data_IF_844128887906
#
_entry.id   IF_844128887906
#
_cell.length_a   1.000
_cell.length_b   1.000
_cell.length_c   1.000
_cell.angle_alpha   90.00
_cell.angle_beta   90.00
_cell.angle_gamma   90.00
#
_symmetry.space_group_name_H-M   'P 1'
#
loop_
_entity.id
_entity.type
_entity.pdbx_description
1 polymer ?
#
# COMPACT_ATOMS: atom_id res chain seq x y z
N UNK A 1 57.84 -47.65 -19.89
CA UNK A 1 57.95 -46.25 -18.86
C UNK A 1 58.56 -46.34 -17.30
N UNK A 2 59.20 -47.24 -17.66
CA UNK A 2 60.93 -46.93 -17.80
C UNK A 2 61.08 -46.23 -16.46
N UNK A 3 62.38 -46.74 -15.89
CA UNK A 3 63.52 -47.61 -16.21
C UNK A 3 64.19 -48.07 -14.67
N UNK A 4 64.71 -49.56 -15.19
CA UNK A 4 66.08 -49.76 -14.36
C UNK A 4 67.07 -49.05 -14.42
N UNK A 5 68.26 -48.75 -14.22
CA UNK A 5 69.37 -50.35 -13.85
C UNK A 5 70.61 -50.59 -13.00
N UNK A 6 71.11 -51.71 -12.71
CA UNK A 6 71.87 -51.78 -12.86
C UNK A 6 72.93 -52.19 -11.65
N UNK A 7 73.36 -53.47 -11.63
CA UNK A 7 74.00 -54.31 -10.52
C UNK A 7 75.79 -53.83 -11.47
N UNK A 8 76.83 -54.60 -10.83
CA UNK A 8 77.43 -55.37 -10.76
C UNK A 8 78.23 -56.06 -10.01
N UNK A 9 78.56 -57.82 -10.42
CA UNK A 9 79.68 -58.56 -9.52
C UNK A 9 80.57 -59.09 -9.95
N UNK A 10 81.08 -59.67 -8.88
CA UNK A 10 82.86 -60.68 -9.54
C UNK A 10 84.08 -59.98 -9.26
N UNK A 11 84.82 -60.55 -8.50
CA UNK A 11 85.21 -61.96 -8.12
C UNK A 11 86.23 -62.07 -7.37
N UNK A 12 86.75 -63.63 -6.58
CA UNK A 12 87.65 -64.42 -6.45
C UNK A 12 88.93 -64.26 -6.49
N UNK A 13 89.54 -64.72 -5.71
CA UNK A 13 91.07 -65.72 -5.53
C UNK A 13 91.91 -65.16 -4.13
N UNK A 14 92.30 -66.00 -3.32
CA UNK A 14 92.95 -67.34 -3.35
C UNK A 14 94.38 -67.33 -3.28
N UNK A 15 95.14 -68.10 -2.51
CA UNK A 15 96.20 -69.02 -2.08
C UNK A 15 97.71 -67.93 -1.68
N UNK A 16 98.26 -68.74 -0.98
CA UNK A 16 98.93 -70.03 -0.22
C UNK A 16 100.20 -70.15 0.60
N UNK A 17 100.73 -71.20 1.03
CA UNK A 17 102.14 -71.47 1.27
C UNK A 17 103.12 -70.57 2.31
N UNK A 18 103.49 -71.64 3.40
CA UNK A 18 104.36 -72.62 3.83
C UNK A 18 105.70 -72.41 3.94
N UNK A 19 106.44 -72.67 4.96
CA UNK A 19 107.51 -73.33 5.81
C UNK A 19 108.52 -72.04 5.92
N UNK A 20 109.39 -72.57 6.84
CA UNK A 20 110.24 -73.73 7.44
C UNK A 20 111.60 -73.03 7.84
N UNK A 21 111.78 -73.37 9.31
CA UNK A 21 112.91 -73.18 10.00
C UNK A 21 114.43 -72.07 9.41
N UNK A 22 115.22 -71.77 10.80
CA UNK A 22 116.01 -71.53 10.56
C UNK A 22 116.93 -70.49 11.44
N UNK A 23 117.71 -70.85 12.40
CA UNK A 23 119.08 -69.76 12.52
C UNK A 23 119.00 -68.56 13.95
N UNK A 24 118.59 -69.08 14.98
CA UNK A 24 119.44 -68.47 16.26
C UNK A 24 120.68 -67.46 15.71
N UNK A 25 120.43 -66.10 15.95
CA UNK A 25 122.04 -65.25 16.48
C UNK A 25 121.99 -63.57 16.06
N UNK A 26 121.37 -62.70 16.58
CA UNK A 26 121.45 -61.15 16.80
C UNK A 26 120.19 -60.69 17.52
N UNK A 27 119.92 -61.44 18.92
CA UNK A 27 118.68 -61.46 19.20
C UNK A 27 118.54 -59.94 20.38
N UNK A 28 119.63 -59.31 20.93
CA UNK A 28 119.94 -58.56 21.58
C UNK A 28 119.97 -56.94 21.54
N UNK A 29 119.91 -56.52 20.24
CA UNK A 29 120.10 -54.61 19.99
C UNK A 29 118.93 -54.41 19.07
N UNK A 30 118.46 -54.88 18.31
CA UNK A 30 117.03 -54.94 17.65
C UNK A 30 115.71 -55.19 18.43
N UNK A 31 115.85 -55.72 20.10
CA UNK A 31 114.93 -55.73 20.94
C UNK A 31 114.30 -54.39 21.43
N UNK A 32 115.54 -53.99 21.52
CA UNK A 32 115.10 -51.97 22.41
C UNK A 32 114.55 -51.35 21.33
N UNK A 33 115.14 -51.40 20.03
CA UNK A 33 114.17 -50.15 18.87
C UNK A 33 113.05 -50.89 18.30
N UNK A 34 112.71 -52.20 18.18
CA UNK A 34 111.13 -53.24 17.75
C UNK A 34 110.73 -52.82 19.58
N UNK A 35 110.78 -52.80 20.41
CA UNK A 35 109.78 -52.68 21.67
C UNK A 35 109.08 -50.80 21.29
N UNK A 36 110.27 -49.94 21.09
CA UNK A 36 110.00 -48.52 21.63
C UNK A 36 108.75 -48.07 20.10
N UNK A 37 109.37 -49.27 18.97
CA UNK A 37 107.91 -48.77 17.53
C UNK A 37 106.68 -49.93 18.00
N UNK A 38 106.67 -50.22 18.04
CA UNK A 38 105.79 -51.52 19.10
C UNK A 38 104.84 -50.36 19.71
N UNK A 39 105.30 -50.29 21.36
CA UNK A 39 104.75 -48.82 22.12
C UNK A 39 104.47 -47.83 21.46
N UNK A 40 104.46 -47.06 20.37
CA UNK A 40 103.90 -45.92 19.44
C UNK A 40 103.09 -46.45 18.84
N UNK A 41 103.40 -47.74 18.10
CA UNK A 41 102.72 -48.20 17.18
C UNK A 41 100.70 -48.50 18.05
N UNK A 42 101.38 -49.10 19.36
CA UNK A 42 100.10 -49.40 19.93
C UNK A 42 99.41 -47.60 20.71
N UNK A 43 100.06 -46.98 21.15
CA UNK A 43 100.22 -45.33 21.39
C UNK A 43 98.95 -45.01 20.33
N UNK A 44 99.19 -44.86 19.17
CA UNK A 44 98.72 -44.28 18.00
C UNK A 44 97.41 -45.07 17.66
N UNK A 45 97.18 -46.38 17.85
CA UNK A 45 96.24 -47.51 17.93
C UNK A 45 94.90 -47.09 19.06
N UNK A 46 95.90 -46.95 19.84
CA UNK A 46 94.53 -46.53 20.68
C UNK A 46 94.22 -45.03 20.89
N UNK A 47 94.99 -44.20 20.52
CA UNK A 47 93.77 -42.65 19.99
C UNK A 47 93.55 -42.95 18.86
N UNK A 48 93.72 -43.82 17.89
CA UNK A 48 92.86 -43.94 16.49
C UNK A 48 91.43 -44.92 16.90
N UNK A 49 91.20 -45.36 18.18
CA UNK A 49 90.11 -46.25 18.78
C UNK A 49 89.50 -44.86 19.40
N UNK A 50 90.27 -44.30 20.26
CA UNK A 50 89.23 -43.09 20.74
C UNK A 50 88.41 -42.51 20.00
N UNK A 51 89.68 -41.66 18.83
CA UNK A 51 88.83 -40.58 17.87
C UNK A 51 87.61 -41.55 17.21
N UNK A 52 87.94 -42.65 16.82
CA UNK A 52 86.44 -43.81 16.08
C UNK A 52 85.62 -44.08 16.95
N UNK A 53 85.79 -43.95 18.25
CA UNK A 53 84.51 -43.97 19.48
C UNK A 53 83.81 -42.82 19.64
N UNK A 54 84.90 -41.90 19.80
CA UNK A 54 84.01 -40.51 19.91
C UNK A 54 83.06 -39.61 18.69
N UNK A 55 83.71 -40.32 17.33
CA UNK A 55 83.22 -39.88 16.23
C UNK A 55 81.69 -40.97 15.84
N UNK A 56 81.71 -42.25 16.75
CA UNK A 56 80.72 -42.96 16.71
C UNK A 56 79.18 -42.77 17.68
N UNK A 57 80.34 -42.02 18.68
CA UNK A 57 79.36 -41.46 19.80
C UNK A 57 78.47 -40.49 19.31
N UNK A 58 79.07 -39.42 18.67
CA UNK A 58 78.98 -37.96 18.10
C UNK A 58 77.92 -38.68 17.11
N UNK A 59 78.10 -39.65 16.10
CA UNK A 59 77.14 -39.77 14.71
C UNK A 59 75.69 -40.25 15.74
N UNK A 60 76.10 -41.25 16.82
CA UNK A 60 75.38 -41.77 17.44
C UNK A 60 73.91 -40.53 18.01
N UNK A 61 74.48 -40.16 18.63
CA UNK A 61 73.87 -38.51 19.49
C UNK A 61 73.33 -37.79 17.81
N UNK A 62 74.02 -37.76 16.80
CA UNK A 62 73.31 -36.73 15.70
C UNK A 62 72.18 -37.55 14.88
N UNK A 63 71.98 -39.04 15.25
CA UNK A 63 71.03 -39.87 15.02
C UNK A 63 69.97 -40.23 16.05
N UNK A 64 69.99 -39.59 16.85
CA UNK A 64 68.83 -39.66 18.09
C UNK A 64 67.97 -38.29 17.99
N UNK A 65 68.90 -38.05 18.14
CA UNK A 65 68.72 -36.24 17.52
C UNK A 65 67.59 -35.94 16.57
N UNK A 66 67.97 -36.45 15.55
CA UNK A 66 67.15 -36.49 14.37
C UNK A 66 65.95 -37.41 14.00
N UNK A 67 65.93 -38.72 14.87
CA UNK A 67 65.04 -39.37 15.46
C UNK A 67 63.55 -39.33 16.29
N UNK A 68 64.41 -38.40 17.30
CA UNK A 68 63.75 -37.08 18.15
C UNK A 68 62.76 -36.53 17.18
N UNK A 69 63.46 -35.01 16.34
CA UNK A 69 62.80 -34.45 15.59
C UNK A 69 61.52 -35.18 14.60
N UNK A 70 62.15 -36.27 14.29
CA UNK A 70 61.10 -37.01 13.27
C UNK A 70 60.23 -37.29 14.08
N UNK A 71 60.06 -37.61 14.95
CA UNK A 71 59.01 -38.12 15.91
C UNK A 71 58.05 -37.09 16.32
N UNK A 72 58.38 -36.27 17.23
CA UNK A 72 57.55 -34.97 16.72
C UNK A 72 57.44 -34.65 16.32
N UNK A 73 58.16 -34.33 14.87
CA UNK A 73 57.00 -33.76 13.57
C UNK A 73 56.16 -34.56 13.03
N UNK A 74 56.24 -35.84 13.21
CA UNK A 74 55.39 -37.09 12.78
C UNK A 74 53.93 -37.09 14.68
N UNK A 75 53.99 -36.48 15.46
CA UNK A 75 53.13 -36.29 16.33
C UNK A 75 52.83 -35.11 16.05
N UNK A 76 53.14 -33.66 14.63
CA UNK A 76 52.64 -32.93 14.88
C UNK A 76 51.78 -33.07 13.84
N UNK A 77 51.99 -33.56 12.59
CA UNK A 77 51.60 -33.93 11.41
C UNK A 77 50.32 -34.93 11.62
N UNK A 78 50.26 -35.49 12.53
CA UNK A 78 49.21 -36.35 12.75
C UNK A 78 48.04 -35.49 13.70
N UNK A 79 48.32 -34.83 14.60
CA UNK A 79 47.38 -33.89 15.10
C UNK A 79 47.09 -32.52 14.34
N UNK A 80 47.86 -32.59 13.26
CA UNK A 80 46.81 -31.31 11.94
C UNK A 80 46.33 -32.10 11.51
N UNK A 81 46.55 -33.33 10.97
CA UNK A 81 45.35 -34.04 10.12
C UNK A 81 44.39 -34.76 11.01
N UNK A 82 44.74 -34.47 12.12
CA UNK A 82 42.82 -34.75 12.79
C UNK A 82 41.92 -33.34 13.27
N UNK A 83 43.16 -32.41 13.37
CA UNK A 83 42.31 -30.98 13.17
C UNK A 83 41.66 -30.71 11.66
N UNK A 84 42.33 -31.08 11.15
CA UNK A 84 41.72 -31.14 9.55
C UNK A 84 40.12 -31.76 9.24
N UNK A 85 40.43 -33.00 9.75
CA UNK A 85 39.06 -33.74 9.95
C UNK A 85 38.46 -33.31 10.32
N UNK A 86 38.28 -32.69 11.56
CA UNK A 86 37.10 -32.23 12.55
C UNK A 86 36.83 -31.09 12.29
N UNK A 87 37.75 -29.91 11.44
CA UNK A 87 37.14 -28.72 10.94
C UNK A 87 36.45 -28.95 9.41
N UNK A 88 37.07 -30.08 8.72
CA UNK A 88 36.07 -30.28 7.51
C UNK A 88 34.94 -31.20 8.07
N UNK A 89 34.58 -31.86 8.83
CA UNK A 89 33.20 -32.23 9.65
C UNK A 89 31.97 -31.11 10.15
N UNK A 90 32.94 -30.06 10.94
CA UNK A 90 32.27 -29.00 11.23
C UNK A 90 31.57 -28.38 10.18
N UNK A 91 32.41 -27.91 9.01
CA UNK A 91 32.31 -27.27 8.28
C UNK A 91 31.13 -28.00 7.32
N UNK A 92 31.32 -29.26 6.71
CA UNK A 92 30.25 -29.59 6.39
C UNK A 92 28.62 -29.34 7.24
N UNK A 93 28.78 -29.95 8.78
CA UNK A 93 27.68 -29.75 9.28
C UNK A 93 27.12 -28.01 9.15
N UNK A 94 28.04 -26.86 9.42
CA UNK A 94 27.53 -25.31 9.05
C UNK A 94 26.59 -25.24 7.43
N UNK A 95 27.36 -25.76 6.78
CA UNK A 95 26.61 -25.87 5.79
C UNK A 95 25.51 -26.84 5.19
N UNK A 96 25.28 -28.07 5.75
CA UNK A 96 23.42 -28.38 5.80
C UNK A 96 22.88 -28.03 6.60
N UNK A 97 23.03 -27.25 7.72
CA UNK A 97 22.43 -26.12 8.83
C UNK A 97 22.10 -25.49 8.02
N UNK A 98 23.17 -24.02 7.43
CA UNK A 98 22.97 -23.04 6.34
C UNK A 98 21.64 -23.52 5.34
N UNK A 99 21.97 -24.93 4.52
CA UNK A 99 20.75 -24.87 3.78
C UNK A 99 19.37 -25.18 4.15
N UNK A 100 19.68 -25.97 5.12
CA UNK A 100 18.04 -25.96 5.92
C UNK A 100 17.33 -24.81 6.29
N UNK A 101 18.36 -23.95 6.99
CA UNK A 101 17.77 -22.85 7.44
C UNK A 101 17.32 -22.10 6.39
N UNK A 102 17.68 -22.01 5.17
CA UNK A 102 17.42 -21.55 3.48
C UNK A 102 16.02 -21.31 3.18
N UNK A 103 15.66 -23.31 3.36
CA UNK A 103 14.72 -23.56 3.23
C UNK A 103 13.58 -23.48 3.84
N UNK A 104 13.91 -23.00 4.88
CA UNK A 104 12.81 -23.22 6.67
C UNK A 104 12.80 -21.40 5.62
N UNK A 105 12.86 -20.55 5.41
CA UNK A 105 13.25 -19.23 5.28
C UNK A 105 12.07 -19.16 4.49
N UNK A 106 12.68 -19.45 3.19
CA UNK A 106 11.64 -19.51 1.87
C UNK A 106 10.02 -20.05 1.81
N UNK A 107 10.44 -21.59 2.57
CA UNK A 107 8.80 -22.21 2.93
C UNK A 107 7.88 -21.44 3.65
N UNK A 108 8.54 -20.54 4.99
CA UNK A 108 8.03 -19.21 5.69
C UNK A 108 7.62 -17.98 4.78
N UNK A 109 8.06 -18.00 3.98
CA UNK A 109 7.81 -16.85 2.87
C UNK A 109 7.02 -16.78 2.05
N UNK A 110 6.61 -18.55 1.28
CA UNK A 110 5.92 -18.62 0.68
C UNK A 110 4.51 -18.90 1.54
N UNK A 111 4.78 -19.28 3.16
CA UNK A 111 3.41 -19.23 3.52
C UNK A 111 2.88 -18.03 4.14
N UNK A 112 3.89 -17.24 4.24
CA UNK A 112 3.27 -15.80 4.33
C UNK A 112 2.74 -15.23 3.45
N UNK A 113 3.46 -15.36 1.92
CA UNK A 113 2.67 -14.90 0.58
C UNK A 113 1.52 -15.51 0.25
N UNK A 114 1.03 -16.86 0.51
CA UNK A 114 -0.53 -17.44 0.45
C UNK A 114 -1.12 -17.32 1.97
N UNK A 115 -0.88 -16.78 2.81
CA UNK A 115 -1.37 -16.23 3.86
C UNK A 115 -2.04 -14.39 3.86
N UNK A 116 -1.23 -13.95 3.05
CA UNK A 116 -1.30 -12.60 2.69
C UNK A 116 -2.69 -13.18 1.94
N UNK A 117 -3.95 -12.01 2.46
CA UNK A 117 -5.16 -12.27 1.46
C UNK A 117 -4.51 -11.58 -0.02
N UNK A 118 -4.96 -12.32 -0.85
CA UNK A 118 -4.78 -11.84 -2.61
C UNK A 118 -5.91 -10.46 -2.82
N UNK A 119 -6.05 -9.59 -1.65
CA UNK A 119 -6.65 -8.52 -1.72
C UNK A 119 -6.45 -7.22 -2.79
N UNK A 120 -7.40 -6.72 -3.69
CA UNK A 120 -7.04 -5.71 -4.11
C UNK A 120 -7.61 -4.61 -3.22
N UNK A 121 -6.97 -4.21 -2.40
CA UNK A 121 -7.48 -3.28 -1.43
C UNK A 121 -7.37 -1.93 -3.06
N UNK A 122 -8.34 -0.82 -2.58
CA UNK A 122 -8.24 0.15 -3.28
C UNK A 122 -7.41 1.34 -3.13
N UNK A 123 -6.47 1.29 -3.72
CA UNK A 123 -5.41 2.28 -3.48
C UNK A 123 -5.63 3.60 -3.43
N UNK A 124 -4.61 4.76 -2.58
CA UNK A 124 -5.42 6.55 -2.39
C UNK A 124 -5.36 6.69 -4.19
N UNK A 125 -4.64 6.19 -4.89
CA UNK A 125 -4.59 7.26 -6.46
C UNK A 125 -5.89 6.30 -6.93
N UNK A 126 -6.34 5.17 -6.69
CA UNK A 126 -7.49 4.91 -7.93
C UNK A 126 -8.44 5.15 -6.60
N UNK A 127 -8.96 5.15 -5.41
CA UNK A 127 -9.76 6.35 -4.60
C UNK A 127 -9.78 7.82 -5.42
N UNK A 128 -8.85 8.26 -5.79
CA UNK A 128 -8.87 9.67 -6.09
C UNK A 128 -9.31 9.53 -7.61
N UNK A 129 -8.93 8.68 -8.65
CA UNK A 129 -9.26 8.47 -10.03
C UNK A 129 -10.65 8.29 -9.94
N UNK A 130 -10.72 6.79 -9.38
CA UNK A 130 -12.86 6.54 -9.48
C UNK A 130 -13.38 8.09 -8.74
N UNK A 131 -13.02 8.73 -7.72
CA UNK A 131 -13.72 9.54 -7.67
C UNK A 131 -13.76 10.81 -8.24
N UNK A 132 -12.59 11.47 -9.00
CA UNK A 132 -12.80 12.10 -10.17
C UNK A 132 -13.67 12.05 -11.70
N UNK A 133 -13.23 10.92 -11.99
CA UNK A 133 -14.29 9.99 -12.61
C UNK A 133 -15.65 9.97 -12.45
N UNK A 134 -15.93 10.04 -11.72
CA UNK A 134 -17.80 9.99 -11.05
C UNK A 134 -17.74 11.93 -11.07
N UNK A 135 -17.08 12.71 -10.25
CA UNK A 135 -17.22 14.22 -10.93
C UNK A 135 -17.49 14.92 -12.20
N UNK A 136 -16.63 13.97 -12.49
CA UNK A 136 -16.47 14.08 -14.13
C UNK A 136 -17.64 13.69 -14.89
N UNK A 137 -17.56 12.67 -14.45
CA UNK A 137 -18.99 11.99 -15.40
C UNK A 137 -20.70 12.65 -14.76
N UNK A 138 -20.93 13.60 -13.89
CA UNK A 138 -21.83 14.34 -13.23
C UNK A 138 -21.92 15.35 -13.97
N UNK A 139 -20.71 16.31 -14.13
CA UNK A 139 -20.25 17.04 -15.02
C UNK A 139 -20.71 17.25 -16.44
N UNK A 140 -20.24 16.06 -17.41
CA UNK A 140 -20.49 16.23 -18.12
C UNK A 140 -22.10 15.35 -18.58
N UNK A 141 -22.40 15.07 -17.73
CA UNK A 141 -24.05 14.60 -17.81
C UNK A 141 -25.04 15.69 -18.03
N UNK A 142 -24.57 16.56 -16.85
CA UNK A 142 -25.18 18.08 -16.58
C UNK A 142 -24.86 18.68 -17.59
N UNK A 143 -23.75 18.84 -18.63
CA UNK A 143 -23.45 20.22 -19.79
C UNK A 143 -24.55 19.76 -21.00
N UNK A 144 -24.19 18.22 -20.77
CA UNK A 144 -25.16 17.76 -22.19
C UNK A 144 -26.48 17.64 -22.38
N UNK A 145 -27.13 17.45 -20.84
CA UNK A 145 -28.44 17.26 -20.41
C UNK A 145 -29.09 18.74 -20.78
N UNK A 146 -28.59 20.20 -20.26
CA UNK A 146 -28.97 21.01 -19.73
C UNK A 146 -29.26 22.07 -20.72
N UNK A 147 -28.54 22.06 -21.76
CA UNK A 147 -27.96 22.66 -23.52
C UNK A 147 -29.60 23.05 -23.73
N UNK A 148 -30.47 22.10 -24.03
CA UNK A 148 -32.02 22.30 -24.47
C UNK A 148 -32.68 22.89 -23.86
N UNK A 149 -32.54 23.51 -22.27
CA UNK A 149 -33.35 23.91 -21.72
C UNK A 149 -32.96 25.48 -21.70
N UNK A 150 -31.43 25.55 -21.16
CA UNK A 150 -30.72 26.72 -21.52
C UNK A 150 -31.49 27.61 -22.68
N UNK A 151 -30.75 26.35 -24.04
CA UNK A 151 -31.76 27.37 -24.61
C UNK A 151 -33.22 27.70 -25.06
N UNK A 152 -33.86 26.93 -24.33
CA UNK A 152 -35.20 27.42 -24.15
C UNK A 152 -35.58 28.62 -23.37
N UNK A 153 -34.80 28.65 -22.20
CA UNK A 153 -34.97 30.36 -21.60
C UNK A 153 -34.10 31.07 -22.66
N UNK A 154 -32.93 31.42 -22.82
CA UNK A 154 -32.77 32.29 -23.92
C UNK A 154 -33.55 32.75 -24.95
N UNK A 155 -34.40 31.51 -25.64
CA UNK A 155 -35.13 31.69 -26.72
C UNK A 155 -36.58 32.28 -25.73
N UNK A 156 -36.77 32.24 -24.66
CA UNK A 156 -37.69 32.66 -24.21
C UNK A 156 -39.13 31.41 -24.49
N UNK A 157 -38.90 30.76 -24.33
CA UNK A 157 -39.58 29.31 -24.48
C UNK A 157 -40.12 28.60 -23.39
N UNK A 158 -39.35 28.66 -22.37
CA UNK A 158 -39.75 28.17 -20.79
C UNK A 158 -41.47 28.85 -20.72
N UNK A 159 -42.40 27.96 -21.19
CA UNK A 159 -43.95 28.42 -21.33
C UNK A 159 -44.44 27.16 -19.61
N UNK A 160 -43.79 25.86 -19.27
CA UNK A 160 -45.09 25.17 -18.93
C UNK A 160 -44.44 24.66 -17.17
N UNK A 161 -44.49 25.47 -16.15
CA UNK A 161 -43.69 25.85 -14.83
C UNK A 161 -43.36 24.53 -14.77
N UNK A 162 -42.59 23.94 -13.68
CA UNK A 162 -42.72 22.36 -13.26
C UNK A 162 -43.38 22.49 -12.24
N UNK A 163 -43.89 21.07 -11.67
CA UNK A 163 -44.87 20.53 -10.75
C UNK A 163 -44.32 21.06 -9.78
N UNK A 164 -45.30 22.10 -8.71
CA UNK A 164 -44.65 22.77 -7.00
C UNK A 164 -44.07 21.98 -6.76
N UNK A 165 -44.59 20.79 -6.17
CA UNK A 165 -44.08 19.26 -5.39
C UNK A 165 -43.01 19.53 -6.15
N UNK A 166 -42.60 18.51 -7.34
CA UNK A 166 -41.29 18.29 -7.53
C UNK A 166 -40.00 19.57 -7.76
N UNK A 167 -40.46 20.40 -7.76
CA UNK A 167 -39.65 22.01 -7.65
C UNK A 167 -39.21 22.17 -6.53
N UNK A 168 -39.99 22.19 -5.26
CA UNK A 168 -39.62 22.06 -4.04
C UNK A 168 -39.06 21.19 -3.56
N UNK A 169 -38.94 19.57 -3.95
CA UNK A 169 -38.26 18.86 -3.80
C UNK A 169 -36.50 18.98 -4.38
N UNK A 170 -36.61 19.83 -5.60
CA UNK A 170 -35.43 19.80 -6.31
C UNK A 170 -34.44 20.85 -5.65
N UNK A 171 -35.18 22.01 -4.99
CA UNK A 171 -34.77 22.96 -4.68
C UNK A 171 -34.35 22.92 -2.89
N UNK A 172 -34.88 21.44 -2.40
CA UNK A 172 -34.08 21.38 -0.95
C UNK A 172 -33.11 20.64 -0.98
N UNK A 173 -32.77 20.10 -2.17
CA UNK A 173 -30.95 19.15 -2.23
C UNK A 173 -30.05 20.92 -2.12
N UNK A 174 -30.57 21.93 -3.00
CA UNK A 174 -29.58 23.21 -2.83
C UNK A 174 -29.09 23.41 -1.54
N UNK A 175 -27.47 23.45 -1.26
CA UNK A 175 -27.15 24.21 -0.07
C UNK A 175 -27.31 25.53 0.14
N UNK A 176 -27.57 26.21 1.36
CA UNK A 176 -28.20 27.81 1.21
C UNK A 176 -27.10 28.80 0.91
N UNK A 177 -25.42 28.51 0.84
CA UNK A 177 -24.93 29.14 -0.53
C UNK A 177 -25.37 29.14 -1.65
N UNK A 178 -25.58 27.94 -2.09
CA UNK A 178 -26.29 28.25 -3.43
C UNK A 178 -27.55 28.41 -3.92
N UNK A 179 -27.91 28.90 -2.71
CA UNK A 179 -29.45 29.46 -2.83
C UNK A 179 -29.16 30.97 -3.44
N UNK A 180 -28.26 31.58 -2.52
CA UNK A 180 -28.05 32.76 -3.01
C UNK A 180 -27.36 33.55 -4.09
N UNK A 181 -26.96 32.61 -4.76
CA UNK A 181 -26.17 32.34 -6.65
C UNK A 181 -27.19 31.60 -7.25
N UNK A 182 -28.48 32.03 -7.16
CA UNK A 182 -29.44 31.02 -8.12
C UNK A 182 -30.09 32.27 -9.71
N UNK A 183 -29.20 33.63 -9.23
CA UNK A 183 -29.53 34.52 -10.31
C UNK A 183 -28.00 34.93 -11.23
N UNK A 184 -27.28 34.27 -11.06
CA UNK A 184 -26.24 34.17 -11.04
C UNK A 184 -26.09 33.39 -13.18
N UNK A 185 -25.49 34.62 -13.73
CA UNK A 185 -25.57 34.03 -15.09
C UNK A 185 -24.40 33.09 -15.79
N UNK A 186 -24.68 31.56 -16.57
CA UNK A 186 -24.05 30.91 -16.41
C UNK A 186 -24.30 29.49 -15.38
N UNK A 187 -24.35 29.87 -14.56
CA UNK A 187 -24.61 29.42 -13.06
C UNK A 187 -24.69 27.75 -12.76
N UNK A 188 -26.28 27.43 -13.62
CA UNK A 188 -26.89 26.81 -13.82
C UNK A 188 -26.68 25.42 -13.78
N UNK A 189 -26.05 25.01 -14.78
CA UNK A 189 -25.07 23.68 -14.34
C UNK A 189 -24.21 23.21 -13.22
N UNK A 190 -23.83 24.13 -12.93
CA UNK A 190 -23.14 24.16 -11.43
C UNK A 190 -24.00 23.70 -10.11
N UNK A 191 -25.17 25.06 -10.27
CA UNK A 191 -26.36 24.26 -9.16
C UNK A 191 -26.56 22.46 -9.55
N UNK A 192 -27.06 22.43 -10.58
CA UNK A 192 -27.56 20.85 -10.96
C UNK A 192 -26.22 20.09 -10.05
N UNK A 193 -25.37 20.57 -10.76
CA UNK A 193 -23.81 19.68 -10.49
C UNK A 193 -23.95 19.38 -8.59
N UNK A 194 -24.01 20.52 -7.86
CA UNK A 194 -24.11 20.51 -6.85
C UNK A 194 -25.11 19.40 -5.59
N UNK A 195 -26.29 19.85 -6.93
CA UNK A 195 -27.69 18.90 -5.87
C UNK A 195 -27.40 17.48 -6.41
N UNK A 196 -26.68 16.88 -7.66
CA UNK A 196 -26.25 15.66 -7.81
C UNK A 196 -25.35 15.03 -6.93
N UNK A 197 -24.69 15.66 -6.67
CA UNK A 197 -23.65 15.55 -5.26
C UNK A 197 -23.44 15.42 -4.83
N UNK A 198 -25.04 16.43 -3.93
CA UNK A 198 -25.37 16.53 -2.18
C UNK A 198 -26.68 15.48 -2.32
N UNK A 199 -27.12 14.50 -3.08
CA UNK A 199 -27.79 13.71 -3.48
C UNK A 199 -27.10 12.30 -2.91
N UNK A 200 -25.79 12.43 -4.18
CA UNK A 200 -25.08 11.26 -4.13
C UNK A 200 -24.65 10.65 -2.56
N UNK A 201 -23.57 11.71 -2.29
CA UNK A 201 -23.84 12.25 -0.91
C UNK A 201 -24.71 11.50 0.63
N UNK A 202 -25.85 12.04 -0.04
CA UNK A 202 -26.77 11.51 1.35
C UNK A 202 -27.54 9.83 0.99
N UNK A 203 -27.16 9.53 -0.17
CA UNK A 203 -27.75 8.31 -0.12
C UNK A 203 -27.10 7.33 0.12
N UNK A 204 -25.47 7.81 -0.31
CA UNK A 204 -24.57 6.61 -0.53
C UNK A 204 -23.18 6.44 0.12
N UNK A 205 -22.68 8.12 0.61
CA UNK A 205 -21.34 8.25 1.21
C UNK A 205 -21.58 8.43 2.56
N UNK A 206 -22.92 9.20 3.50
CA UNK A 206 -22.96 9.59 4.45
C UNK A 206 -23.50 8.37 5.66
N UNK A 207 -22.88 7.14 4.44
CA UNK A 207 -23.59 6.07 5.87
C UNK A 207 -22.31 5.32 5.59
N UNK A 208 -22.47 3.98 6.92
CA UNK A 208 -21.47 3.31 7.68
C UNK A 208 -21.04 2.28 7.00
N UNK A 209 -22.60 2.25 5.62
CA UNK A 209 -22.19 1.27 4.70
C UNK A 209 -23.83 1.43 4.08
N UNK A 210 -23.45 1.76 2.39
CA UNK A 210 -23.98 2.25 1.46
C UNK A 210 -25.27 1.02 1.24
N UNK A 211 -25.10 -0.14 1.22
CA UNK A 211 -26.07 -0.77 0.83
C UNK A 211 -26.67 -1.55 1.83
N UNK A 212 -27.95 -1.90 1.96
CA UNK A 212 -28.73 -2.77 3.29
C UNK A 212 -27.74 -4.41 3.26
N UNK A 213 -27.75 -4.47 4.85
CA UNK A 213 -27.25 -6.20 4.50
C UNK A 213 -28.64 -7.00 4.98
N UNK A 214 -29.93 -6.56 5.34
CA UNK A 214 -30.70 -7.12 5.50
C UNK A 214 -32.20 -6.51 4.70
N UNK A 215 -33.19 -7.80 4.54
CA UNK A 215 -34.31 -7.89 3.74
C UNK A 215 -35.01 -6.61 4.78
N UNK A 216 -35.44 -6.25 5.80
CA UNK A 216 -36.20 -6.03 6.14
C UNK A 216 -36.13 -4.19 6.25
N UNK A 217 -36.74 -3.78 6.56
CA UNK A 217 -36.68 -1.98 6.98
C UNK A 217 -35.34 -1.67 8.14
N UNK A 218 -34.81 -2.33 9.15
CA UNK A 218 -34.09 -2.20 9.53
C UNK A 218 -32.12 -2.50 9.50
N UNK A 219 -31.45 -1.77 9.74
CA UNK A 219 -30.14 -1.87 9.33
C UNK A 219 -30.04 -2.97 10.51
N UNK A 220 -30.39 -3.86 10.98
CA UNK A 220 -30.08 -4.88 11.62
C UNK A 220 -28.97 -5.66 12.28
N UNK A 221 -27.92 -6.09 10.88
CA UNK A 221 -26.84 -6.42 10.83
C UNK A 221 -26.11 -5.52 10.73
N UNK A 222 -26.13 -4.48 10.20
CA UNK A 222 -25.01 -3.32 10.85
C UNK A 222 -24.66 -2.77 11.74
N UNK A 223 -25.80 -2.43 12.18
CA UNK A 223 -25.84 -2.15 13.66
C UNK A 223 -24.86 -2.98 14.55
N UNK A 224 -25.62 -4.46 14.28
CA UNK A 224 -24.62 -5.53 15.05
C UNK A 224 -22.95 -5.51 14.68
N UNK A 225 -22.79 -5.60 13.80
CA UNK A 225 -21.61 -4.82 13.04
C UNK A 225 -20.39 -3.81 13.91
N UNK A 226 -21.26 -2.77 13.58
CA UNK A 226 -20.73 -1.31 14.44
C UNK A 226 -21.02 -1.45 16.54
N UNK A 227 -21.75 -2.20 16.77
CA UNK A 227 -21.79 -2.64 18.02
C UNK A 227 -20.79 -2.85 18.49
N UNK A 228 -20.54 -4.07 17.39
CA UNK A 228 -19.40 -5.39 17.34
C UNK A 228 -17.75 -4.55 17.62
N UNK A 229 -17.67 -4.13 16.32
CA UNK A 229 -16.59 -3.15 17.00
C UNK A 229 -16.20 -2.27 17.56
N UNK A 230 -17.69 -1.12 18.23
CA UNK A 230 -16.89 -0.32 18.96
C UNK A 230 -16.69 -1.36 20.41
N UNK A 231 -17.65 -2.19 20.75
CA UNK A 231 -17.11 -3.46 21.83
C UNK A 231 -15.76 -3.88 21.65
N UNK A 232 -15.01 -4.22 20.21
CA UNK A 232 -13.36 -5.24 20.11
C UNK A 232 -12.96 -4.10 20.37
N UNK A 233 -12.83 -2.41 19.74
CA UNK A 233 -12.01 -1.28 19.72
C UNK A 233 -12.11 -0.78 21.54
N UNK A 234 -12.40 -1.34 22.66
CA UNK A 234 -12.29 -1.41 23.69
C UNK A 234 -11.40 -2.31 24.36
N UNK A 235 -11.02 -3.40 23.60
CA UNK A 235 -10.55 -4.20 24.08
C UNK A 235 -8.62 -3.57 24.05
N UNK A 236 -7.73 -3.84 24.18
CA UNK A 236 -6.52 -4.21 24.32
C UNK A 236 -5.94 -4.07 22.96
N UNK A 237 -6.84 -4.24 22.02
CA UNK A 237 -6.28 -4.43 20.50
C UNK A 237 -5.86 -3.58 19.75
N UNK A 238 -5.15 -3.55 18.88
CA UNK A 238 -4.82 -2.41 17.89
C UNK A 238 -6.12 -1.94 17.24
N UNK A 239 -6.11 -0.51 16.85
CA UNK A 239 -7.35 -0.24 15.84
C UNK A 239 -7.25 -0.59 14.49
N UNK A 240 -6.26 -0.79 14.14
CA UNK A 240 -6.16 -1.53 12.73
C UNK A 240 -6.48 -2.67 12.58
N UNK A 241 -6.42 -3.45 13.79
CA UNK A 241 -6.97 -4.89 13.21
C UNK A 241 -8.44 -5.29 13.97
N UNK A 242 -9.32 -4.20 14.49
CA UNK A 242 -10.60 -3.76 14.36
C UNK A 242 -11.41 -3.38 13.16
N UNK A 243 -10.64 -2.68 12.11
CA UNK A 243 -11.30 -1.92 11.12
C UNK A 243 -10.86 -3.34 10.12
N UNK A 244 -9.91 -4.01 9.82
CA UNK A 244 -9.64 -5.14 9.07
C UNK A 244 -10.55 -6.06 9.18
N UNK A 245 -10.82 -6.73 10.83
CA UNK A 245 -12.17 -7.04 10.91
C UNK A 245 -13.34 -6.69 10.15
N UNK A 246 -13.76 -5.45 10.50
CA UNK A 246 -14.74 -4.94 10.02
C UNK A 246 -14.96 -5.27 8.40
N UNK A 247 -13.89 -4.84 7.76
CA UNK A 247 -13.49 -4.31 6.32
C UNK A 247 -13.64 -6.42 5.61
N UNK A 248 -13.20 -7.41 6.13
CA UNK A 248 -13.41 -8.99 6.40
C UNK A 248 -14.59 -9.22 6.21
N UNK A 249 -15.46 -8.46 7.55
CA UNK A 249 -16.73 -9.44 7.10
C UNK A 249 -17.20 -8.66 6.67
N UNK A 250 -17.30 -7.26 6.18
CA UNK A 250 -18.27 -6.48 5.09
C UNK A 250 -18.03 -7.46 3.88
N UNK A 251 -17.09 -7.87 3.77
CA UNK A 251 -16.29 -8.09 2.15
C UNK A 251 -17.02 -9.71 1.89
N UNK A 252 -16.87 -10.17 2.82
CA UNK A 252 -17.83 -11.86 3.20
C UNK A 252 -18.95 -11.80 2.75
N UNK A 253 -19.82 -10.84 3.72
CA UNK A 253 -21.34 -10.33 3.35
C UNK A 253 -21.69 -10.06 2.38
N UNK A 254 -20.55 -9.37 1.34
CA UNK A 254 -20.71 -9.04 -0.10
C UNK A 254 -21.14 -9.66 -0.67
N UNK A 255 -19.76 -10.92 -0.98
CA UNK A 255 -19.95 -11.91 -2.17
C UNK A 255 -21.01 -12.82 -2.18
N UNK A 256 -21.81 -12.72 -1.33
CA UNK A 256 -23.33 -13.10 -1.47
C UNK A 256 -24.24 -13.02 -2.30
N UNK A 257 -25.03 -14.02 -2.79
CA UNK A 257 -26.08 -13.81 -4.12
C UNK A 257 -27.31 -12.44 -3.61
N UNK A 258 -27.50 -12.99 -2.06
CA UNK A 258 -28.56 -12.00 -1.65
C UNK A 258 -27.95 -10.76 -1.85
N UNK A 259 -26.97 -10.03 -1.60
CA UNK A 259 -26.16 -8.99 -1.26
C UNK A 259 -26.57 -8.68 -3.04
N UNK A 260 -26.20 -9.22 -3.97
CA UNK A 260 -26.42 -9.17 -5.12
C UNK A 260 -27.53 -8.29 -5.70
N UNK A 261 -28.41 -9.14 -5.21
CA UNK A 261 -29.68 -8.94 -5.60
C UNK A 261 -30.11 -7.60 -4.64
N UNK A 262 -30.11 -6.90 -3.27
CA UNK A 262 -30.32 -6.31 -2.69
C UNK A 262 -29.55 -5.29 -3.54
N UNK A 263 -28.24 -5.38 -3.68
CA UNK A 263 -27.31 -4.11 -4.58
C UNK A 263 -28.12 -3.64 -5.66
N UNK A 264 -28.40 -4.23 -6.45
CA UNK A 264 -29.18 -4.26 -8.16
C UNK A 264 -30.37 -3.64 -7.55
N UNK A 265 -31.33 -3.77 -6.54
CA UNK A 265 -32.40 -3.16 -6.62
C UNK A 265 -32.42 -1.76 -5.86
N UNK A 266 -31.26 -1.68 -4.88
CA UNK A 266 -30.91 -0.20 -4.54
C UNK A 266 -30.40 0.45 -5.86
N UNK A 267 -29.70 0.26 -6.47
CA UNK A 267 -29.26 1.06 -7.47
C UNK A 267 -30.70 1.61 -8.41
N UNK A 268 -31.17 0.49 -8.36
CA UNK A 268 -32.58 0.89 -9.62
C UNK A 268 -33.40 1.84 -8.86
N UNK A 269 -33.32 1.60 -7.73
CA UNK A 269 -34.66 2.79 -6.70
C UNK A 269 -33.77 4.07 -6.46
N UNK A 270 -32.34 4.25 -6.37
CA UNK A 270 -31.55 5.08 -6.51
C UNK A 270 -32.16 6.19 -7.88
N UNK A 271 -31.82 5.30 -9.15
CA UNK A 271 -31.60 5.50 -10.60
C UNK A 271 -32.95 6.14 -10.71
N UNK A 272 -34.34 5.99 -9.86
CA UNK A 272 -35.49 6.17 -10.66
C UNK A 272 -35.80 7.63 -9.81
N UNK A 273 -35.21 7.46 -8.46
CA UNK A 273 -35.55 8.52 -7.51
C UNK A 273 -34.96 9.60 -7.91
N UNK A 274 -33.71 9.53 -8.25
CA UNK A 274 -32.54 10.76 -9.17
C UNK A 274 -33.43 10.96 -10.26
N UNK A 275 -34.10 10.28 -11.14
CA UNK A 275 -34.76 10.53 -12.55
C UNK A 275 -35.86 11.57 -12.08
N UNK A 276 -36.41 11.12 -11.21
CA UNK A 276 -38.29 11.76 -10.71
C UNK A 276 -37.14 13.17 -10.34
N UNK A 277 -36.14 13.31 -9.63
CA UNK A 277 -35.96 14.83 -8.98
C UNK A 277 -34.96 15.80 -10.49
N UNK A 278 -34.42 14.72 -10.75
CA UNK A 278 -33.68 15.83 -12.10
C UNK A 278 -34.77 16.12 -13.61
N UNK A 279 -35.85 15.69 -13.63
CA UNK A 279 -36.91 15.50 -14.52
C UNK A 279 -37.38 17.09 -15.13
N UNK A 280 -37.33 17.99 -13.34
CA UNK A 280 -37.57 19.03 -13.48
C UNK A 280 -36.07 20.20 -14.97
N UNK A 281 -35.26 20.21 -14.73
CA UNK A 281 -34.15 19.87 -15.56
C UNK A 281 -34.14 19.43 -17.03
N UNK A 282 -34.70 18.25 -16.97
CA UNK A 282 -35.04 17.46 -18.30
C UNK A 282 -35.99 17.03 -19.10
N UNK A 283 -37.05 18.03 -19.11
CA UNK A 283 -38.28 18.50 -19.14
C UNK A 283 -38.47 16.90 -20.25
N UNK A 284 -37.96 17.22 -21.43
CA UNK A 284 -37.31 17.05 -22.59
C UNK A 284 -37.09 15.43 -23.04
N UNK A 285 -36.33 14.60 -21.72
CA UNK A 285 -36.40 13.25 -21.60
C UNK A 285 -37.74 12.56 -21.40
N UNK A 286 -37.80 11.46 -22.11
CA UNK A 286 -38.35 10.67 -21.24
C UNK A 286 -37.81 9.89 -19.84
N UNK A 287 -38.93 9.63 -18.94
CA UNK A 287 -38.32 9.01 -17.84
C UNK A 287 -37.88 7.26 -17.83
N UNK A 288 -38.11 6.33 -18.44
CA UNK A 288 -37.05 5.55 -18.58
C UNK A 288 -35.84 6.09 -19.24
N UNK A 289 -35.46 6.82 -20.44
CA UNK A 289 -34.01 7.09 -20.76
C UNK A 289 -33.38 8.26 -19.82
N UNK A 290 -33.95 8.94 -18.84
CA UNK A 290 -33.82 9.66 -18.00
C UNK A 290 -33.16 8.55 -16.89
N UNK A 291 -33.67 7.80 -16.50
CA UNK A 291 -33.46 7.02 -15.48
C UNK A 291 -32.19 5.71 -15.58
N UNK A 292 -32.25 5.29 -17.07
CA UNK A 292 -31.05 4.67 -17.99
C UNK A 292 -29.73 5.08 -17.83
N UNK A 293 -30.11 6.58 -18.64
CA UNK A 293 -28.63 6.90 -18.64
C UNK A 293 -28.35 7.67 -16.96
N UNK A 294 -28.86 8.00 -16.35
CA UNK A 294 -28.24 8.48 -15.00
C UNK A 294 -28.00 6.88 -13.85
N UNK A 295 -28.63 6.19 -14.30
CA UNK A 295 -27.88 4.46 -13.92
C UNK A 295 -26.60 4.11 -14.26
N UNK A 296 -26.15 4.45 -16.02
CA UNK A 296 -24.84 4.05 -16.15
C UNK A 296 -24.17 4.96 -15.71
N UNK A 297 -24.13 6.07 -15.93
CA UNK A 297 -23.26 7.84 -16.06
C UNK A 297 -23.00 7.73 -14.36
N UNK A 298 -23.67 7.84 -13.75
CA UNK A 298 -23.56 8.33 -12.15
C UNK A 298 -24.04 7.36 -11.18
N UNK A 299 -25.22 6.82 -10.82
CA UNK A 299 -25.70 5.69 -10.13
C UNK A 299 -24.57 4.51 -9.52
N UNK A 300 -24.60 3.75 -11.02
CA UNK A 300 -23.57 2.98 -10.60
C UNK A 300 -22.63 2.96 -11.06
N UNK A 301 -21.70 4.09 -11.38
CA UNK A 301 -20.59 4.32 -10.63
C UNK A 301 -20.15 4.84 -9.24
N UNK A 302 -21.01 5.53 -9.05
CA UNK A 302 -21.02 6.48 -7.44
C UNK A 302 -21.42 4.72 -6.17
N UNK A 303 -21.99 4.17 -6.58
CA UNK A 303 -22.31 2.45 -5.55
C UNK A 303 -20.94 1.82 -6.09
N UNK A 304 -20.60 1.49 -7.14
CA UNK A 304 -19.40 0.87 -7.29
C UNK A 304 -18.59 1.72 -6.04
N UNK A 305 -17.99 2.87 -6.69
CA UNK A 305 -16.63 3.72 -6.11
C UNK A 305 -17.18 3.26 -4.22
N UNK A 306 -18.21 4.38 -3.88
CA UNK A 306 -18.63 3.55 -2.42
C UNK A 306 -18.17 2.41 -2.15
N UNK A 307 -18.77 1.06 -2.57
CA UNK A 307 -18.48 -0.04 -2.23
C UNK A 307 -17.14 -0.20 -1.90
N UNK A 308 -15.95 -0.18 -2.66
CA UNK A 308 -14.86 -0.16 -2.38
C UNK A 308 -14.39 0.84 -1.89
N UNK A 309 -14.79 1.80 -1.48
CA UNK A 309 -14.05 3.16 0.15
C UNK A 309 -14.64 2.52 1.35
N UNK A 310 -16.12 1.48 1.47
CA UNK A 310 -16.47 1.23 2.56
C UNK A 310 -15.97 -0.24 2.66
N UNK A 311 -15.16 -0.79 2.17
CA UNK A 311 -14.54 -2.42 2.17
C UNK A 311 -13.08 -1.80 2.33
N UNK A 312 -12.83 -0.75 2.34
CA UNK A 312 -10.81 -0.44 1.97
C UNK A 312 -10.67 -0.37 3.89
N UNK A 313 -9.26 -0.87 4.17
CA UNK A 313 -8.87 -0.64 5.43
C UNK A 313 -8.53 0.76 5.73
N UNK A 314 -8.34 1.56 4.71
CA UNK A 314 -8.61 3.21 5.55
C UNK A 314 -9.73 3.75 5.01
N UNK A 315 -9.96 4.68 6.09
CA UNK A 315 -11.38 5.62 6.11
C UNK A 315 -11.77 6.56 4.94
N UNK A 316 -12.63 6.15 4.19
CA UNK A 316 -12.87 7.39 2.97
C UNK A 316 -13.91 7.96 3.73
N UNK A 317 -13.67 9.20 3.40
CA UNK A 317 -15.38 10.37 3.75
C UNK A 317 -15.44 11.15 2.39
N UNK A 318 -16.80 11.67 2.03
CA UNK A 318 -16.99 12.91 1.46
C UNK A 318 -17.45 13.92 2.48
N UNK A 319 -16.13 15.39 2.32
CA UNK A 319 -16.55 16.18 3.16
C UNK A 319 -16.83 17.60 2.46
N UNK A 320 -18.23 18.37 2.29
CA UNK A 320 -18.23 19.58 2.17
C UNK A 320 -17.40 20.73 2.48
N UNK A 321 -17.35 21.70 2.05
CA UNK A 321 -16.22 22.65 2.15
C UNK A 321 -16.92 23.35 3.56
N UNK A 322 -15.91 23.54 4.58
CA UNK A 322 -16.41 23.96 6.00
C UNK A 322 -17.61 25.22 5.74
N UNK A 323 -18.39 25.80 7.44
CA UNK A 323 -18.78 26.99 7.27
C UNK A 323 -17.73 27.68 6.99
N UNK A 324 -17.73 29.03 5.97
CA UNK A 324 -16.89 29.99 6.31
C UNK A 324 -15.40 29.93 4.89
N UNK A 325 -15.81 28.79 4.23
CA UNK A 325 -15.06 28.33 2.93
C UNK A 325 -14.32 29.23 2.22
N UNK A 326 -15.03 30.64 2.25
CA UNK A 326 -14.81 32.06 1.22
C UNK A 326 -13.53 32.78 2.29
N UNK A 327 -13.40 31.83 3.35
CA UNK A 327 -11.72 32.50 4.29
C UNK A 327 -11.01 31.97 3.87
N UNK A 328 -10.73 31.04 3.20
CA UNK A 328 -9.55 29.66 2.77
C UNK A 328 -10.25 29.37 1.50
N UNK A 329 -10.19 30.04 0.44
CA UNK A 329 -10.03 29.40 -1.05
C UNK A 329 -9.03 28.96 -1.17
N UNK A 330 -7.66 28.62 -0.61
CA UNK A 330 -6.68 28.24 -1.01
C UNK A 330 -6.38 26.60 -0.90
N UNK A 331 -7.46 26.28 -0.05
CA UNK A 331 -7.80 25.03 0.28
C UNK A 331 -8.79 24.00 -0.61
N UNK A 332 -9.54 24.56 -1.54
CA UNK A 332 -10.23 24.38 -2.68
C UNK A 332 -10.14 24.31 -3.69
N UNK A 333 -10.65 23.26 -4.54
CA UNK A 333 -10.24 23.78 -5.96
C UNK A 333 -11.20 24.68 -6.74
N UNK A 334 -11.47 25.49 -6.81
CA UNK A 334 -11.74 26.87 -7.06
C UNK A 334 -12.24 27.31 -8.82
N UNK A 335 -13.66 26.98 -9.14
CA UNK A 335 -13.78 26.98 -10.59
C UNK A 335 -14.77 28.21 -11.05
N UNK A 336 -13.45 28.94 -11.61
CA UNK A 336 -14.27 30.80 -12.00
C UNK A 336 -14.94 30.63 -13.39
N UNK A 337 -15.97 31.43 -12.55
CA UNK A 337 -17.71 31.34 -13.31
C UNK A 337 -16.88 32.51 -14.46
N UNK A 338 -16.32 33.46 -14.19
CA UNK A 338 -15.77 34.61 -15.27
C UNK A 338 -15.34 33.98 -16.55
N UNK A 339 -14.44 32.23 -16.38
CA UNK A 339 -13.56 31.75 -17.09
C UNK A 339 -14.07 30.66 -17.45
N UNK A 340 -15.76 30.52 -17.40
CA UNK A 340 -16.27 29.36 -18.03
C UNK A 340 -16.08 27.96 -17.65
N UNK A 341 -15.33 28.03 -16.08
CA UNK A 341 -15.06 26.99 -15.39
C UNK A 341 -14.23 26.54 -15.17
N UNK A 342 -13.33 27.00 -15.43
CA UNK A 342 -11.36 26.47 -15.77
C UNK A 342 -11.39 26.94 -14.19
N UNK A 343 -10.51 25.81 -13.58
CA UNK A 343 -9.83 26.18 -12.48
C UNK A 343 -8.94 26.53 -12.10
N UNK A 344 -8.88 27.45 -10.85
CA UNK A 344 -8.09 28.52 -10.72
C UNK A 344 -7.44 28.04 -9.53
N UNK A 345 -5.91 27.94 -9.74
CA UNK A 345 -4.54 28.17 -8.61
C UNK A 345 -4.89 29.27 -7.62
N UNK A 346 -4.88 28.91 -6.63
CA UNK A 346 -4.82 29.92 -5.39
C UNK A 346 -3.99 29.18 -4.64
N UNK A 347 -3.69 28.13 -4.33
CA UNK A 347 -2.84 27.24 -3.46
C UNK A 347 -1.46 28.38 -2.81
N UNK A 348 -1.17 28.22 -1.94
CA UNK A 348 -0.08 29.09 -1.31
C UNK A 348 -0.19 30.93 -1.45
N UNK A 349 -1.38 31.38 -1.75
CA UNK A 349 -1.94 33.08 -1.87
C UNK A 349 -2.04 33.00 -0.48
N UNK A 350 -1.62 33.82 0.06
CA UNK A 350 -1.82 34.75 1.04
C UNK A 350 -3.97 35.34 1.18
N UNK A 351 -4.30 35.50 2.03
CA UNK A 351 -5.91 35.85 1.93
C UNK A 351 -5.59 37.53 1.46
N UNK A 352 -4.34 38.53 1.85
CA UNK A 352 -4.67 40.05 1.24
C UNK A 352 -3.54 39.75 -0.09
N UNK A 353 -3.54 39.19 -0.43
CA UNK A 353 -2.44 39.03 -1.85
C UNK A 353 -3.55 39.51 -3.30
N UNK A 354 -3.20 40.15 -4.20
CA UNK A 354 -3.58 41.19 -4.96
C UNK A 354 -4.74 39.89 -6.27
N UNK A 355 -4.02 38.58 -6.31
CA UNK A 355 -4.72 37.56 -6.47
C UNK A 355 -5.66 36.82 -6.35
N UNK A 356 -5.92 37.28 -4.94
CA UNK A 356 -7.31 36.55 -4.35
C UNK A 356 -8.28 38.17 -3.74
N UNK A 357 -7.81 39.54 -4.18
CA UNK A 357 -8.84 40.70 -4.05
C UNK A 357 -9.53 40.41 -5.30
N UNK A 358 -9.42 40.07 -5.99
CA UNK A 358 -10.34 39.86 -7.28
C UNK A 358 -11.48 38.62 -7.45
N UNK A 359 -11.41 37.85 -6.29
CA UNK A 359 -11.88 36.54 -6.52
C UNK A 359 -13.01 36.21 -5.02
N UNK A 360 -14.39 36.42 -5.58
CA UNK A 360 -15.52 36.22 -4.72
C UNK A 360 -16.19 34.97 -4.60
N UNK A 361 -16.36 34.24 -3.59
CA UNK A 361 -17.02 32.89 -3.20
C UNK A 361 -18.17 33.13 -3.76
N UNK A 362 -18.66 32.01 -4.68
CA UNK A 362 -20.26 32.06 -4.25
C UNK A 362 -20.90 30.70 -4.11
N UNK A 363 -20.57 29.78 -3.88
CA UNK A 363 -20.98 28.78 -3.79
C UNK A 363 -20.55 27.27 -3.74
N UNK A 364 -20.96 26.61 -2.78
CA UNK A 364 -19.58 24.93 -2.81
C UNK A 364 -20.91 23.76 -3.97
N UNK A 365 -19.57 23.81 -4.94
CA UNK A 365 -20.23 22.82 -6.43
C UNK A 365 -19.80 21.29 -6.13
N UNK A 366 -18.69 20.65 -5.05
CA UNK A 366 -18.58 19.22 -5.17
C UNK A 366 -17.96 18.91 -3.96
N UNK A 367 -17.98 18.22 -2.88
CA UNK A 367 -17.48 18.02 -1.66
C UNK A 367 -15.80 17.30 -2.02
N UNK A 368 -15.20 17.22 -1.05
CA UNK A 368 -13.68 16.95 -1.39
C UNK A 368 -13.94 15.09 -0.50
N UNK A 369 -12.74 14.52 -1.19
CA UNK A 369 -12.37 12.88 -0.75
C UNK A 369 -11.27 13.01 0.27
N UNK A 370 -11.82 12.58 1.48
CA UNK A 370 -10.45 12.47 2.20
C UNK A 370 -10.55 11.09 2.77
N UNK A 371 -8.61 10.94 2.97
CA UNK A 371 -8.93 9.37 3.80
C UNK A 371 -8.32 9.46 5.23
N UNK A 372 -8.62 8.60 5.90
CA UNK A 372 -8.18 8.43 7.82
C UNK A 372 -7.44 7.21 7.60
N UNK A 373 -6.35 7.63 7.63
CA UNK A 373 -5.48 6.24 7.85
C UNK A 373 -5.26 5.00 9.29
N UNK A 374 -5.34 4.32 8.98
CA UNK A 374 -5.15 3.44 10.81
C UNK A 374 -3.98 2.37 10.52
N UNK A 375 -2.79 3.22 11.64
CA UNK A 375 -1.44 2.70 11.21
C UNK A 375 -0.93 2.87 12.72
N UNK A 376 -0.10 1.55 13.45
CA UNK A 376 0.02 1.59 14.58
C UNK A 376 -0.57 1.36 15.62
N UNK A 377 -2.13 1.19 15.65
CA UNK A 377 -3.01 1.34 16.62
C UNK A 377 -3.73 2.91 16.96
N UNK A 378 -3.24 3.60 15.93
CA UNK A 378 -3.53 4.83 16.37
C UNK A 378 -4.54 5.49 14.71
N UNK A 379 -4.98 6.59 14.73
CA UNK A 379 -6.05 7.37 13.69
C UNK A 379 -4.84 8.25 13.15
N UNK A 380 -4.61 8.22 11.86
CA UNK A 380 -3.77 9.24 11.39
C UNK A 380 -4.54 10.66 11.07
N UNK A 381 -3.82 11.53 11.15
CA UNK A 381 -4.82 12.86 10.94
C UNK A 381 -5.69 12.56 9.39
N UNK A 382 -6.60 13.00 9.81
CA UNK A 382 -7.68 13.71 8.42
C UNK A 382 -6.85 14.06 6.80
N UNK A 383 -6.59 13.41 5.68
CA UNK A 383 -6.01 14.48 4.69
C UNK A 383 -6.95 13.98 3.49
N UNK A 384 -6.86 15.02 2.87
CA UNK A 384 -7.48 15.43 1.66
C UNK A 384 -6.60 14.56 0.49
N UNK A 385 -7.11 14.03 -0.21
CA UNK A 385 -7.17 13.45 -1.08
C UNK A 385 -7.43 13.90 -2.51
N UNK A 386 -8.77 14.25 -2.66
CA UNK A 386 -9.52 15.49 -3.24
C UNK A 386 -9.65 16.77 -2.97
N UNK A 387 -9.72 17.70 -3.34
CA UNK A 387 -9.95 18.85 -2.15
C UNK A 387 -11.28 19.07 -3.24
N UNK A 388 -12.38 19.28 -1.98
CA UNK A 388 -13.60 20.14 -2.26
C UNK A 388 -13.65 21.31 -3.33
N UNK A 389 -14.79 21.30 -4.15
CA UNK A 389 -14.98 22.58 -5.04
C UNK A 389 -15.96 23.24 -5.27
N UNK A 390 -15.47 24.51 -5.32
CA UNK A 390 -15.78 25.70 -4.79
C UNK A 390 -16.10 26.64 -6.29
N UNK A 391 -17.70 27.35 -7.03
CA UNK A 391 -17.63 28.14 -7.80
C UNK A 391 -17.26 29.50 -6.81
N UNK A 392 -16.40 30.28 -7.84
CA UNK A 392 -15.90 31.24 -7.51
C UNK A 392 -16.07 32.39 -8.91
N UNK A 393 -15.80 33.80 -8.65
CA UNK A 393 -16.03 35.14 -9.73
C UNK A 393 -14.92 35.13 -9.42
N UNK A 394 -13.88 35.64 -10.51
CA UNK A 394 -12.65 36.33 -10.74
C UNK A 394 -12.71 36.94 -11.68
N UNK A 395 -13.39 38.15 -11.25
CA UNK A 395 -13.21 39.87 -11.89
C UNK A 395 -13.58 40.69 -10.75
N UNK A 396 -13.10 42.56 -10.72
CA UNK A 396 -13.53 43.35 -9.92
C UNK A 396 -14.68 43.96 -10.36
N UNK A 397 -15.79 43.84 -11.66
CA UNK A 397 -16.76 43.56 -11.91
C UNK A 397 -17.39 42.54 -11.05
N UNK A 398 -18.89 42.77 -10.61
CA UNK A 398 -19.54 41.92 -9.71
C UNK A 398 -20.27 40.72 -11.09
N UNK A 399 -20.47 39.63 -10.38
CA UNK A 399 -21.01 38.38 -11.53
C UNK A 399 -22.20 39.05 -12.07
N UNK A 400 -22.65 39.13 -13.34
CA UNK A 400 -23.84 39.40 -13.88
C UNK A 400 -25.27 38.44 -13.68
N UNK A 401 -26.48 39.45 -13.31
CA UNK A 401 -27.56 38.47 -13.08
C UNK A 401 -28.19 38.64 -14.59
N UNK A 402 -29.18 37.28 -14.40
CA UNK A 402 -29.52 37.26 -16.03
C UNK A 402 -31.03 36.26 -15.05
N UNK A 403 -31.87 36.05 -15.71
CA UNK A 403 -32.67 34.69 -15.53
C UNK A 403 -32.57 33.35 -15.99
N UNK A 404 -32.36 32.92 -15.17
CA UNK A 404 -31.78 31.61 -14.94
C UNK A 404 -33.09 30.13 -14.91
N UNK A 405 -32.55 29.18 -15.43
CA UNK A 405 -33.64 27.62 -14.97
C UNK A 405 -33.45 27.56 -13.82
N UNK A 406 -32.41 27.55 -12.94
CA UNK A 406 -32.47 27.59 -11.73
C UNK A 406 -33.54 28.55 -10.49
N UNK A 407 -33.45 29.72 -11.22
CA UNK A 407 -34.37 30.87 -10.76
C UNK A 407 -36.08 30.36 -10.77
N UNK A 408 -36.21 30.13 -12.16
CA UNK A 408 -37.37 29.78 -12.39
C UNK A 408 -38.13 28.48 -11.63
N UNK A 409 -37.47 27.75 -11.58
CA UNK A 409 -37.73 26.24 -10.51
C UNK A 409 -37.68 26.44 -9.15
N UNK A 410 -37.29 27.82 -8.68
CA UNK A 410 -37.11 28.02 -7.45
C UNK A 410 -38.34 29.06 -6.78
N UNK A 411 -38.70 29.69 -8.12
CA UNK A 411 -40.02 30.39 -8.14
C UNK A 411 -41.30 29.46 -8.22
N UNK A 412 -41.29 28.27 -9.32
CA UNK A 412 -42.11 26.93 -9.05
C UNK A 412 -42.55 26.16 -7.26
N UNK A 413 -41.43 26.52 -6.79
CA UNK A 413 -41.56 25.80 -5.48
C UNK A 413 -42.49 26.83 -4.47
N UNK A 414 -42.21 28.18 -4.93
CA UNK A 414 -42.82 29.28 -3.86
C UNK A 414 -44.16 28.97 -4.28
N UNK A 415 -45.11 28.49 -4.97
CA UNK A 415 -46.34 28.61 -5.42
C UNK A 415 -47.19 29.82 -4.72
N UNK A 416 -47.20 31.09 -5.83
CA UNK A 416 -48.57 32.24 -5.92
C UNK A 416 -49.12 32.29 -4.25
N UNK A 417 -48.35 33.20 -3.51
CA UNK A 417 -48.88 33.76 -1.94
C UNK A 417 -49.41 35.21 -2.83
N UNK A 418 -50.58 35.05 -3.60
CA UNK A 418 -50.79 36.30 -4.10
C UNK A 418 -52.33 36.09 -4.44
N UNK A 419 -53.33 36.78 -3.61
CA UNK A 419 -54.57 36.93 -4.11
C UNK A 419 -55.28 34.98 -3.29
N UNK A 420 -56.22 35.70 -2.36
CA UNK A 420 -57.60 35.29 -1.95
C UNK A 420 -57.99 34.02 -1.10
N UNK A 421 -58.13 34.31 0.07
CA UNK A 421 -59.33 33.19 0.20
C UNK A 421 -58.66 31.78 1.27
N UNK A 422 -58.69 31.73 2.49
CA UNK A 422 -58.77 30.86 3.31
C UNK A 422 -59.43 29.70 2.74
N UNK A 423 -59.13 28.49 3.20
CA UNK A 423 -59.76 27.08 3.26
C UNK A 423 -58.61 25.93 3.43
N UNK A 424 -58.98 25.56 4.59
CA UNK A 424 -58.09 24.44 5.65
C UNK A 424 -58.92 23.18 5.12
N UNK A 425 -57.86 22.95 3.89
CA UNK A 425 -58.12 21.34 3.88
C UNK A 425 -57.41 19.97 3.82
N UNK A 426 -57.50 19.48 5.22
CA UNK A 426 -56.53 18.37 5.41
C UNK A 426 -56.08 17.42 4.12
N UNK A 427 -54.93 17.27 3.83
CA UNK A 427 -54.71 16.46 3.58
C UNK A 427 -53.67 15.12 4.32
N UNK A 428 -54.86 14.19 3.49
CA UNK A 428 -54.13 12.58 4.50
C UNK A 428 -52.96 12.05 3.72
N UNK A 429 -51.96 11.99 4.84
CA UNK A 429 -50.69 11.52 4.33
C UNK A 429 -50.62 9.98 3.42
N UNK A 430 -49.78 9.90 2.58
CA UNK A 430 -49.54 8.42 2.34
C UNK A 430 -48.47 8.12 3.07
N UNK A 431 -48.07 7.15 4.09
CA UNK A 431 -47.29 6.81 4.72
C UNK A 431 -46.23 5.33 3.37
N UNK A 432 -45.46 6.15 3.63
CA UNK A 432 -44.25 4.85 2.76
C UNK A 432 -43.32 4.74 1.81
N UNK A 433 -41.96 5.61 2.13
CA UNK A 433 -41.08 5.15 1.29
C UNK A 433 -39.60 5.57 1.99
N UNK A 434 -39.15 5.16 3.60
CA UNK A 434 -38.06 5.66 4.00
C UNK A 434 -37.55 7.24 4.57
N UNK A 435 -37.89 7.41 5.20
CA UNK A 435 -37.90 8.81 5.73
C UNK A 435 -36.27 9.04 5.90
N UNK A 436 -36.01 9.99 4.43
CA UNK A 436 -34.80 11.00 4.81
C UNK A 436 -35.18 11.79 6.17
N UNK A 437 -34.49 10.93 7.27
CA UNK A 437 -34.32 11.65 8.56
C UNK A 437 -33.37 13.28 8.11
N UNK A 438 -33.70 14.31 7.97
CA UNK A 438 -32.75 14.89 8.12
C UNK A 438 -32.71 15.86 9.48
N UNK A 439 -31.85 15.40 9.97
CA UNK A 439 -31.14 15.91 11.52
C UNK A 439 -30.40 16.79 11.35
N UNK A 440 -30.72 18.24 10.83
CA UNK A 440 -29.65 19.43 11.00
C UNK A 440 -28.27 19.54 12.14
N UNK A 441 -28.43 18.46 13.31
CA UNK A 441 -27.70 18.82 14.50
C UNK A 441 -27.42 18.12 14.91
N UNK A 442 -26.32 16.87 14.23
CA UNK A 442 -25.21 15.93 14.40
C UNK A 442 -23.96 16.52 13.92
N UNK A 443 -22.90 16.76 14.92
CA UNK A 443 -21.66 17.74 14.80
C UNK A 443 -20.41 17.10 13.77
N UNK A 444 -19.68 18.03 13.68
CA UNK A 444 -18.10 18.04 13.27
C UNK A 444 -17.44 16.75 12.21
#
# INVERSE_FOLDING_TARGET
MDDDPERPEATQQEAEDNSTMGQEESKLEEATASTLTIEEKLADEVRLRQYTEQVLDTRQQELEAKEAERNALQAELDALKEQLSQTKTQLSEARSQAKVKEKQLSDAKDQIFRLQSTRKDITESEAVEGYRTLCGNVQRWVENRMKPILDDLDYGRLKTRPQTAQAARFVSFMREAAKRGIDLDQSDPYHVVAIIMNYLCLVFFSKSFYCPLDDYQGDGTLMFIEDLQASLSRLPRDAAHCREWRCETLSALTTQSAFKTRRTRLVNLVSEDLASLLSVVAPKASPPDLQSSLRRTIVEPAADLVHQLHLAPSVYSLKWPARGAWSRLEVYECLNLAAGGTTLDLTGTKPNSPARRKVSYLFDVAPGLFVERIDGGNKMPLKAICRPAVLVFGSEEGAAQRPTVLRWISEASNGTQGTGQESAARATNPRSRWPITYNPTQRC
#
